data_IF_990019864384
#
_entry.id   IF_990019864384
#
_cell.length_a   1.000
_cell.length_b   1.000
_cell.length_c   1.000
_cell.angle_alpha   90.00
_cell.angle_beta   90.00
_cell.angle_gamma   90.00
#
_symmetry.space_group_name_H-M   'P 1'
#
loop_
_entity.id
_entity.type
_entity.pdbx_description
1 polymer ?
#
# COMPACT_ATOMS: atom_id res chain seq x y z
N UNK A 1 -6.60 12.01 2.97
CA UNK A 1 -6.67 11.60 4.41
C UNK A 1 -5.27 10.49 4.95
N UNK A 2 -4.87 10.07 5.81
CA UNK A 2 -3.32 9.85 6.37
C UNK A 2 -3.50 8.14 6.79
N UNK A 3 -2.82 7.52 6.70
CA UNK A 3 -2.88 6.11 7.29
C UNK A 3 -2.04 6.71 8.38
N UNK A 4 -2.32 6.13 9.62
CA UNK A 4 -1.71 6.15 10.90
C UNK A 4 -1.34 4.77 11.78
N UNK A 5 -0.50 4.48 11.75
CA UNK A 5 0.34 3.37 12.89
C UNK A 5 0.70 3.69 14.43
N UNK A 6 -0.62 2.89 15.21
CA UNK A 6 -0.56 3.26 16.70
C UNK A 6 0.68 2.97 17.60
N UNK A 7 1.32 1.45 16.29
CA UNK A 7 2.20 1.16 17.72
C UNK A 7 3.71 2.21 17.60
N UNK A 8 4.25 2.91 16.92
CA UNK A 8 5.22 3.75 16.82
C UNK A 8 4.99 4.53 15.74
N UNK A 9 3.88 5.50 15.75
CA UNK A 9 3.46 6.84 15.30
C UNK A 9 4.25 7.04 14.19
N UNK A 10 3.87 6.07 13.17
CA UNK A 10 4.44 6.18 11.13
C UNK A 10 3.05 6.85 11.05
N UNK A 11 3.44 7.79 9.95
CA UNK A 11 2.02 8.29 9.01
C UNK A 11 2.40 8.00 7.41
N UNK A 12 1.46 7.41 6.73
CA UNK A 12 1.85 7.46 5.46
C UNK A 12 0.50 8.40 4.27
N UNK A 13 1.19 8.68 3.04
CA UNK A 13 0.31 9.41 2.53
C UNK A 13 -0.41 8.95 1.40
N UNK A 14 -1.99 8.31 1.36
CA UNK A 14 -2.03 7.54 0.23
C UNK A 14 -2.55 8.08 -1.01
N UNK A 15 -2.27 10.00 -1.23
CA UNK A 15 -2.50 11.06 -2.04
C UNK A 15 -0.70 10.77 -2.67
N UNK A 16 -0.08 10.31 -2.35
CA UNK A 16 1.21 10.11 -2.67
C UNK A 16 2.07 8.91 -2.93
N UNK A 17 1.24 7.63 -2.96
CA UNK A 17 1.83 6.89 -3.68
C UNK A 17 2.18 6.00 -2.41
N UNK A 18 1.45 6.41 -1.21
CA UNK A 18 1.80 5.53 0.04
C UNK A 18 2.74 6.18 1.23
N UNK A 19 3.73 7.11 0.23
CA UNK A 19 4.96 7.71 0.82
C UNK A 19 4.84 8.17 2.41
N UNK A 20 5.81 7.27 3.33
CA UNK A 20 6.16 7.56 4.90
C UNK A 20 6.18 9.21 4.53
N UNK A 21 5.11 9.99 5.18
CA UNK A 21 5.78 11.34 5.95
C UNK A 21 6.97 11.02 6.80
N UNK A 22 6.39 10.46 7.54
CA UNK A 22 7.12 10.36 9.05
C UNK A 22 7.09 9.00 9.89
N UNK A 23 7.70 8.37 10.55
CA UNK A 23 7.61 7.30 11.21
C UNK A 23 9.46 6.17 11.41
N UNK A 24 9.10 5.08 11.57
CA UNK A 24 10.38 3.75 11.57
C UNK A 24 10.58 3.16 10.49
N UNK A 25 9.55 3.11 9.84
CA UNK A 25 9.51 1.94 8.23
C UNK A 25 10.53 2.62 7.23
N UNK A 26 11.18 1.62 6.65
CA UNK A 26 12.11 1.71 5.88
C UNK A 26 12.08 1.90 4.42
N UNK A 27 10.50 1.31 4.53
CA UNK A 27 10.00 1.75 3.17
C UNK A 27 8.48 1.89 3.21
N UNK A 28 8.41 2.74 1.98
CA UNK A 28 6.52 3.08 2.19
C UNK A 28 5.67 2.07 1.76
N UNK A 29 4.53 2.55 2.42
CA UNK A 29 3.09 2.01 2.47
C UNK A 29 3.27 1.15 0.98
N UNK A 30 3.21 -0.58 1.13
CA UNK A 30 2.87 -0.93 -0.26
C UNK A 30 1.56 -0.67 -1.22
N UNK A 31 1.58 -1.06 -2.18
CA UNK A 31 0.57 -0.67 -2.85
C UNK A 31 0.12 -1.36 -3.48
N UNK A 32 -1.66 -1.89 -3.77
CA UNK A 32 -1.71 -2.63 -4.22
C UNK A 32 -2.62 -1.79 -6.02
N UNK A 33 -2.14 -2.27 -6.69
CA UNK A 33 -2.37 -2.23 -8.18
C UNK A 33 -3.54 -2.55 -8.50
N UNK A 34 -4.20 -1.38 -9.13
CA UNK A 34 -5.70 -1.66 -9.70
C UNK A 34 -6.28 -1.31 -11.02
N UNK A 35 -6.67 -2.12 -11.91
CA UNK A 35 -6.89 -2.12 -13.13
C UNK A 35 -8.58 -2.03 -13.05
N UNK A 36 -9.01 -0.99 -13.90
CA UNK A 36 -10.68 -1.14 -13.82
C UNK A 36 -11.01 -1.67 -15.34
N UNK A 37 -12.44 -2.30 -15.24
CA UNK A 37 -12.69 -2.64 -16.58
C UNK A 37 -14.27 -1.51 -16.34
N UNK A 38 -14.15 -0.73 -17.72
CA UNK A 38 -15.40 -0.01 -18.07
C UNK A 38 -16.89 -1.29 -18.52
N UNK A 39 -16.54 -2.07 -18.93
CA UNK A 39 -17.77 -3.11 -19.94
C UNK A 39 -18.06 -3.52 -18.29
N UNK A 40 -17.39 -3.66 -17.30
CA UNK A 40 -17.98 -5.00 -16.65
C UNK A 40 -18.36 -3.74 -15.18
N UNK A 41 -17.90 -2.74 -15.10
CA UNK A 41 -17.85 -1.79 -13.86
C UNK A 41 -16.87 -2.38 -12.70
N UNK A 42 -15.86 -2.77 -13.02
CA UNK A 42 -15.22 -3.67 -11.96
C UNK A 42 -13.77 -2.95 -11.84
N UNK A 43 -13.44 -3.12 -10.52
CA UNK A 43 -12.13 -3.10 -10.04
C UNK A 43 -11.20 -4.23 -9.50
N UNK A 44 -10.08 -4.56 -10.19
CA UNK A 44 -9.57 -5.96 -9.88
C UNK A 44 -8.15 -5.50 -9.40
N UNK A 45 -8.09 -6.15 -8.38
CA UNK A 45 -6.27 -5.94 -7.45
C UNK A 45 -5.70 -7.55 -8.29
N UNK A 46 -4.85 -6.85 -9.05
CA UNK A 46 -3.64 -7.33 -10.15
C UNK A 46 -2.53 -7.94 -9.47
N UNK A 47 -1.61 -6.59 -9.16
CA UNK A 47 -0.60 -6.80 -8.46
C UNK A 47 -0.44 -6.25 -7.00
N UNK A 48 0.77 -6.08 -5.87
CA UNK A 48 1.27 -5.10 -5.41
C UNK A 48 2.75 -4.55 -5.81
N UNK A 49 2.67 -3.22 -5.71
CA UNK A 49 4.34 -2.51 -5.24
C UNK A 49 4.73 -2.48 -4.02
N UNK A 50 6.04 -2.96 -3.72
CA UNK A 50 6.28 -3.11 -2.09
C UNK A 50 6.36 -4.40 -1.77
N UNK A 51 6.52 -4.70 -0.48
CA UNK A 51 6.19 -5.75 -0.03
C UNK A 51 5.88 -6.28 1.18
N UNK A 52 4.82 -7.36 1.18
CA UNK A 52 4.02 -7.37 2.34
C UNK A 52 4.69 -7.35 3.35
N UNK A 53 4.36 -6.82 4.86
CA UNK A 53 4.75 -6.86 5.91
C UNK A 53 5.16 -8.71 6.36
N UNK A 54 5.62 -9.06 7.10
CA UNK A 54 5.55 -10.40 7.49
C UNK A 54 5.80 -11.58 6.40
N UNK A 55 6.38 -11.28 5.18
CA UNK A 55 6.26 -12.34 4.06
C UNK A 55 8.05 -12.18 3.32
N UNK A 56 8.17 -13.12 3.06
CA UNK A 56 9.06 -13.72 2.10
C UNK A 56 8.91 -13.06 0.65
N UNK A 57 7.68 -13.31 0.20
CA UNK A 57 6.72 -13.40 -0.75
C UNK A 57 5.46 -12.70 -0.94
N UNK A 58 5.33 -12.11 -2.18
CA UNK A 58 3.78 -12.09 -1.90
C UNK A 58 2.51 -12.42 -2.45
N UNK A 59 3.23 -13.88 -2.72
CA UNK A 59 2.83 -14.74 -3.00
C UNK A 59 2.90 -15.78 -2.50
N UNK A 60 2.42 -16.62 -1.45
CA UNK A 60 3.04 -17.85 -0.88
C UNK A 60 2.72 -19.45 -1.77
#
# INVERSE_FOLDING_TARGET
QRFKCPCHYSMFDPEKSGQMICGQATEDLPQIQLEYDPASDSVRAVAVTGLIYGRQANVL
#
